data_IF_564549527895
#
_entry.id   IF_564549527895
#
_cell.length_a   1.000
_cell.length_b   1.000
_cell.length_c   1.000
_cell.angle_alpha   90.00
_cell.angle_beta   90.00
_cell.angle_gamma   90.00
#
_symmetry.space_group_name_H-M   'P 1'
#
loop_
_entity.id
_entity.type
_entity.pdbx_description
1 polymer ?
#
# COMPACT_ATOMS: atom_id res chain seq x y z
N UNK A 1 -3.92 -11.30 8.49
CA UNK A 1 -4.90 -10.32 7.36
C UNK A 1 -6.23 -9.52 8.02
N UNK A 2 -7.18 -9.97 8.73
CA UNK A 2 -8.46 -9.15 9.01
C UNK A 2 -7.67 -8.28 10.20
N UNK A 3 -7.54 -8.71 11.21
CA UNK A 3 -6.83 -8.18 12.09
C UNK A 3 -5.72 -6.98 11.85
N UNK A 4 -4.39 -7.61 11.47
CA UNK A 4 -3.65 -6.85 10.89
C UNK A 4 -3.83 -5.41 10.30
N UNK A 5 -4.85 -5.63 9.18
CA UNK A 5 -5.52 -4.72 8.15
C UNK A 5 -6.26 -3.50 9.35
N UNK A 6 -6.44 -4.18 10.42
CA UNK A 6 -7.69 -3.53 11.29
C UNK A 6 -6.52 -2.30 11.79
N UNK A 7 -5.43 -2.80 12.40
CA UNK A 7 -4.36 -2.16 13.02
C UNK A 7 -3.75 -1.50 12.02
N UNK A 8 -3.54 -1.81 10.85
CA UNK A 8 -2.94 -1.11 10.22
C UNK A 8 -3.66 0.74 9.85
N UNK A 9 -4.82 0.27 9.61
CA UNK A 9 -5.87 1.29 9.40
C UNK A 9 -5.87 2.30 10.89
N UNK A 10 -6.36 1.85 12.02
CA UNK A 10 -6.48 2.21 13.33
C UNK A 10 -5.20 3.31 13.31
N UNK A 11 -3.82 3.07 12.65
CA UNK A 11 -2.59 3.26 13.29
C UNK A 11 -2.15 4.67 12.14
N UNK A 12 -3.09 4.42 10.91
CA UNK A 12 -3.36 5.75 10.03
C UNK A 12 -3.80 6.76 10.76
N UNK A 13 -5.33 6.67 11.23
CA UNK A 13 -6.27 7.45 11.98
C UNK A 13 -5.45 7.94 12.95
N UNK A 14 -4.73 7.24 13.54
CA UNK A 14 -3.80 8.02 14.91
C UNK A 14 -2.90 8.39 14.27
N UNK A 15 -2.09 8.35 13.40
CA UNK A 15 -1.04 9.53 12.91
C UNK A 15 -1.43 10.53 11.86
N UNK A 16 -3.45 10.64 11.47
CA UNK A 16 -3.46 11.62 10.69
C UNK A 16 -3.57 12.80 11.88
N UNK A 17 -3.29 13.72 11.41
CA UNK A 17 -2.83 14.94 12.34
C UNK A 17 -4.64 15.91 12.51
N UNK A 18 -5.60 15.75 11.72
CA UNK A 18 -6.89 16.09 11.92
C UNK A 18 -7.59 14.87 12.05
N UNK A 19 -7.59 13.93 11.62
CA UNK A 19 -8.53 12.72 12.18
C UNK A 19 -8.34 11.97 13.58
N UNK A 20 -6.90 12.23 14.12
CA UNK A 20 -6.70 11.78 15.46
C UNK A 20 -7.00 12.63 16.58
N UNK A 21 -7.56 13.75 16.08
CA UNK A 21 -7.89 15.07 16.90
C UNK A 21 -9.56 15.20 17.33
N UNK A 22 -10.24 14.67 16.43
CA UNK A 22 -11.78 14.33 15.78
C UNK A 22 -12.06 14.15 17.46
N UNK A 23 -13.61 15.03 17.50
CA UNK A 23 -14.23 14.31 18.73
C UNK A 23 -14.97 12.72 18.40
N UNK A 24 -15.09 12.51 17.07
CA UNK A 24 -15.88 11.08 16.71
C UNK A 24 -14.59 10.47 16.93
N UNK A 25 -13.27 10.06 16.27
CA UNK A 25 -12.54 9.73 16.69
C UNK A 25 -11.85 9.05 18.01
N UNK A 26 -11.99 10.24 18.75
CA UNK A 26 -11.29 10.07 20.08
C UNK A 26 -13.00 9.64 20.92
N UNK A 27 -14.13 9.83 20.58
CA UNK A 27 -15.09 9.11 21.56
C UNK A 27 -15.02 7.27 20.98
N UNK A 28 -14.89 7.29 19.93
CA UNK A 28 -14.07 6.05 19.51
C UNK A 28 -13.41 5.20 20.26
N UNK A 29 -12.85 5.70 20.75
CA UNK A 29 -11.31 4.79 21.36
C UNK A 29 -11.68 5.34 23.18
N UNK A 30 -12.47 5.75 23.86
CA UNK A 30 -12.30 6.20 25.24
C UNK A 30 -13.80 6.18 25.75
N UNK A 31 -14.71 5.71 25.26
CA UNK A 31 -15.97 5.78 25.76
C UNK A 31 -15.47 4.42 27.02
N UNK A 32 -16.23 4.78 27.93
CA UNK A 32 -16.20 3.55 29.81
C UNK A 32 -17.99 2.76 29.12
N UNK A 33 -18.74 3.20 28.82
CA UNK A 33 -19.79 2.19 28.71
C UNK A 33 -20.46 2.18 27.58
N UNK A 34 -21.97 1.81 27.75
CA UNK A 34 -22.37 1.79 26.29
C UNK A 34 -23.48 2.79 26.44
N UNK A 35 -23.94 3.56 27.68
CA UNK A 35 -24.81 5.04 27.33
C UNK A 35 -23.79 5.69 26.93
N UNK A 36 -22.82 6.05 27.32
CA UNK A 36 -21.70 6.97 26.56
C UNK A 36 -21.42 6.96 24.97
N UNK A 37 -20.83 5.50 25.29
CA UNK A 37 -21.15 4.81 23.24
C UNK A 37 -22.43 5.38 22.51
N UNK A 38 -23.31 5.06 23.07
CA UNK A 38 -24.84 5.76 22.46
C UNK A 38 -24.98 7.02 22.27
N UNK A 39 -24.62 8.09 23.19
CA UNK A 39 -24.35 9.07 23.19
C UNK A 39 -23.75 9.91 22.28
N UNK A 40 -22.78 9.52 22.30
CA UNK A 40 -21.17 9.77 21.40
C UNK A 40 -21.99 9.09 20.15
N UNK A 41 -21.81 8.10 19.93
CA UNK A 41 -22.69 7.85 18.45
C UNK A 41 -23.74 8.96 17.99
N UNK A 42 -24.38 8.96 18.42
CA UNK A 42 -25.63 9.85 18.10
C UNK A 42 -25.44 11.62 18.19
N UNK A 43 -24.34 11.87 18.88
CA UNK A 43 -23.78 12.94 18.50
C UNK A 43 -23.19 13.26 17.36
N UNK A 44 -22.33 11.96 17.09
CA UNK A 44 -21.52 11.83 15.53
C UNK A 44 -22.84 12.14 14.36
N UNK A 45 -23.48 11.19 14.38
CA UNK A 45 -24.74 10.58 13.45
C UNK A 45 -25.80 12.57 13.00
N UNK A 46 -25.40 12.94 14.24
CA UNK A 46 -26.15 14.53 13.72
C UNK A 46 -25.47 15.54 13.82
N UNK A 47 -24.27 15.63 13.56
CA UNK A 47 -23.11 16.53 13.43
C UNK A 47 -23.16 17.22 12.03
N UNK A 48 -24.06 18.29 11.53
CA UNK A 48 -23.94 19.69 10.86
C UNK A 48 -23.14 19.70 9.62
N UNK A 49 -21.78 19.93 10.61
CA UNK A 49 -20.08 20.25 9.58
C UNK A 49 -19.70 18.91 8.99
N UNK A 50 -20.44 18.56 7.99
CA UNK A 50 -20.11 17.24 7.30
C UNK A 50 -19.79 18.32 5.65
N UNK A 51 -19.18 17.23 4.66
CA UNK A 51 -18.83 17.10 3.37
C UNK A 51 -18.06 18.50 3.71
N UNK A 52 -18.70 19.28 2.14
CA UNK A 52 -17.84 21.21 2.32
C UNK A 52 -17.86 21.61 2.95
N UNK A 53 -18.73 21.58 4.04
CA UNK A 53 -18.99 22.39 5.61
C UNK A 53 -17.33 22.08 6.31
N UNK A 54 -17.00 21.03 6.43
CA UNK A 54 -15.20 21.05 6.71
C UNK A 54 -14.45 22.11 6.75
N UNK A 55 -14.67 22.37 5.19
CA UNK A 55 -13.54 24.06 5.53
C UNK A 55 -14.05 24.79 6.43
N UNK A 56 -15.50 25.33 6.91
CA UNK A 56 -15.60 26.34 7.83
C UNK A 56 -14.52 26.06 9.76
N UNK A 57 -14.33 25.13 8.98
CA UNK A 57 -13.73 24.90 10.68
C UNK A 57 -12.06 25.20 10.71
N UNK A 58 -11.81 25.34 9.40
CA UNK A 58 -10.48 25.64 8.75
C UNK A 58 -10.12 27.17 9.00
N UNK A 59 -8.57 27.10 9.59
CA UNK A 59 -8.00 28.87 9.58
C UNK A 59 -6.87 28.23 9.26
N UNK A 60 -6.47 28.98 7.60
CA UNK A 60 -5.32 29.31 7.11
C UNK A 60 -4.40 30.26 7.79
N UNK A 61 -3.23 30.30 8.37
CA UNK A 61 -2.66 31.25 9.11
C UNK A 61 -2.09 32.29 7.73
N UNK A 62 -2.31 32.17 6.52
CA UNK A 62 -1.46 32.84 5.50
C UNK A 62 -2.66 33.97 4.53
N UNK A 63 -2.11 34.39 3.86
CA UNK A 63 -2.85 34.95 2.57
C UNK A 63 -3.32 34.46 1.98
N UNK A 64 -5.05 35.17 1.45
CA UNK A 64 -5.83 34.12 0.52
C UNK A 64 -4.98 33.80 -1.16
N UNK A 65 -5.15 32.47 -1.57
CA UNK A 65 -4.75 32.13 -2.67
C UNK A 65 -5.28 33.10 -3.97
N UNK A 66 -4.85 33.15 -4.93
CA UNK A 66 -5.25 33.66 -6.11
C UNK A 66 -6.17 32.74 -6.72
N UNK A 67 -6.80 32.77 -8.14
CA UNK A 67 -7.56 31.47 -8.31
C UNK A 67 -7.09 30.79 -9.55
N UNK A 68 -6.15 31.38 -10.22
CA UNK A 68 -4.90 30.57 -10.87
C UNK A 68 -4.08 29.83 -10.18
N UNK A 69 -3.92 30.16 -8.79
CA UNK A 69 -2.84 29.72 -7.81
C UNK A 69 -3.72 28.14 -7.95
N UNK A 70 -4.60 28.59 -7.07
CA UNK A 70 -6.00 27.57 -6.39
C UNK A 70 -6.16 26.25 -7.63
N UNK A 71 -6.78 26.63 -8.98
CA UNK A 71 -6.47 25.94 -10.20
C UNK A 71 -5.37 25.11 -10.50
N UNK A 72 -4.18 25.47 -11.03
CA UNK A 72 -2.82 25.29 -10.71
C UNK A 72 -2.55 23.93 -9.92
N UNK A 73 -2.78 24.39 -8.44
CA UNK A 73 -2.16 22.83 -7.33
C UNK A 73 -3.19 22.21 -7.65
N UNK A 74 -4.74 22.23 -8.03
CA UNK A 74 -5.70 21.50 -8.05
C UNK A 74 -5.50 20.22 -9.14
N UNK A 75 -5.28 20.92 -10.25
CA UNK A 75 -4.72 19.85 -11.08
C UNK A 75 -3.67 19.43 -10.82
N UNK A 76 -2.69 20.04 -10.08
CA UNK A 76 -1.07 19.07 -10.23
C UNK A 76 -1.58 18.04 -9.38
N UNK A 77 -2.17 18.12 -7.96
CA UNK A 77 -2.86 17.10 -7.50
C UNK A 77 -3.46 15.72 -8.25
N UNK A 78 -4.59 16.30 -8.76
CA UNK A 78 -5.11 15.26 -9.92
C UNK A 78 -4.34 14.94 -10.70
N UNK A 79 -3.20 15.23 -11.60
CA UNK A 79 -2.43 14.72 -12.35
C UNK A 79 -1.71 13.38 -11.66
N UNK A 80 -1.04 13.49 -10.25
CA UNK A 80 0.09 12.69 -9.92
C UNK A 80 -0.31 12.10 -9.06
N UNK A 81 -2.42 12.07 -8.32
CA UNK A 81 -2.56 10.74 -7.91
C UNK A 81 -3.25 10.04 -9.02
N UNK A 82 -3.64 10.49 -10.33
CA UNK A 82 -4.20 9.63 -11.33
C UNK A 82 -2.98 8.62 -11.26
N UNK A 83 -1.83 9.33 -12.09
CA UNK A 83 -0.20 8.53 -12.24
C UNK A 83 0.00 7.80 -11.51
N UNK A 84 -0.04 7.91 -10.44
CA UNK A 84 0.32 6.96 -9.10
C UNK A 84 -0.49 5.90 -9.19
N UNK A 85 -2.13 6.06 -9.49
CA UNK A 85 -2.98 4.81 -8.99
C UNK A 85 -2.67 4.09 -10.38
N UNK A 86 -2.04 4.54 -11.35
CA UNK A 86 -2.16 3.29 -12.46
C UNK A 86 -0.76 2.96 -12.42
N UNK A 87 0.24 3.38 -12.17
CA UNK A 87 1.71 2.79 -11.61
C UNK A 87 1.42 1.60 -10.24
N UNK A 88 0.55 2.46 -9.74
CA UNK A 88 0.65 1.50 -8.20
C UNK A 88 -0.50 0.22 -8.82
N UNK A 89 -1.38 0.17 -9.53
CA UNK A 89 -2.33 -0.69 -10.17
C UNK A 89 -1.20 -2.24 -10.72
N UNK A 90 -0.45 -1.41 -11.99
CA UNK A 90 0.33 -2.22 -12.93
C UNK A 90 1.10 -3.12 -11.60
N UNK A 91 2.06 -2.13 -10.28
CA UNK A 91 2.91 -2.78 -9.28
C UNK A 91 2.14 -4.14 -8.43
N UNK A 92 0.51 -3.64 -8.51
CA UNK A 92 0.21 -5.05 -8.09
C UNK A 92 -0.30 -5.65 -9.08
N UNK A 93 -0.57 -6.05 -9.78
CA UNK A 93 -0.88 -6.98 -11.11
C UNK A 93 0.27 -7.45 -11.28
N UNK A 94 1.69 -6.94 -11.37
CA UNK A 94 2.85 -8.33 -11.81
C UNK A 94 3.48 -8.67 -10.04
N UNK A 95 2.77 -7.95 -9.27
CA UNK A 95 2.87 -8.86 -8.18
C UNK A 95 2.24 -9.87 -7.76
N UNK A 96 1.18 -9.86 -8.07
CA UNK A 96 0.29 -11.09 -7.84
C UNK A 96 0.28 -11.87 -9.35
N UNK A 97 0.22 -11.36 -9.92
CA UNK A 97 1.45 -12.79 -10.96
C UNK A 97 2.44 -13.39 -10.91
N UNK A 98 3.49 -12.86 -10.27
CA UNK A 98 4.93 -13.14 -9.41
C UNK A 98 4.30 -14.12 -8.24
N UNK A 99 3.66 -13.70 -7.42
CA UNK A 99 3.07 -14.34 -6.02
C UNK A 99 2.49 -15.68 -6.41
N UNK A 100 1.61 -15.78 -7.90
CA UNK A 100 0.91 -16.84 -8.33
C UNK A 100 2.10 -17.95 -8.66
N UNK A 101 2.78 -17.40 -9.33
CA UNK A 101 4.23 -18.22 -9.91
C UNK A 101 4.89 -18.95 -8.85
N UNK A 102 5.08 -18.28 -7.82
CA UNK A 102 6.16 -18.53 -6.42
C UNK A 102 5.25 -19.51 -5.68
N UNK A 103 4.24 -19.61 -5.87
CA UNK A 103 3.56 -20.45 -4.60
C UNK A 103 2.80 -21.67 -5.71
N UNK A 104 2.69 -21.47 -6.78
CA UNK A 104 2.25 -22.65 -7.83
C UNK A 104 3.09 -23.30 -9.10
N UNK A 105 3.38 -23.47 -9.78
CA UNK A 105 4.32 -24.02 -10.74
C UNK A 105 5.83 -24.00 -10.55
N UNK A 106 6.15 -23.21 -9.78
CA UNK A 106 7.94 -22.92 -9.45
C UNK A 106 8.29 -23.91 -8.40
N UNK A 107 7.54 -24.02 -7.12
CA UNK A 107 7.88 -24.87 -6.59
C UNK A 107 8.24 -26.30 -7.29
N UNK A 108 7.04 -27.00 -8.04
CA UNK A 108 6.41 -28.29 -8.74
C UNK A 108 7.62 -28.68 -9.45
N UNK A 109 8.22 -27.25 -10.42
CA UNK A 109 9.81 -27.61 -11.15
C UNK A 109 10.68 -28.02 -10.43
N UNK A 110 11.13 -27.54 -9.00
CA UNK A 110 12.30 -27.88 -8.14
C UNK A 110 11.59 -29.42 -7.32
N UNK A 111 10.81 -29.08 -7.24
CA UNK A 111 10.09 -30.84 -6.78
C UNK A 111 10.34 -31.70 -7.94
N UNK A 112 9.90 -31.58 -9.04
CA UNK A 112 10.14 -32.54 -10.17
C UNK A 112 11.75 -33.02 -10.29
N UNK A 113 12.41 -31.85 -10.14
CA UNK A 113 13.89 -31.90 -10.27
C UNK A 113 14.29 -32.86 -8.88
N UNK A 114 13.49 -32.60 -7.67
CA UNK A 114 14.35 -33.45 -6.83
C UNK A 114 14.30 -34.66 -7.09
N UNK A 115 12.93 -35.30 -7.30
CA UNK A 115 12.53 -36.46 -7.38
C UNK A 115 12.73 -37.22 -8.52
N UNK A 116 13.15 -36.65 -9.99
CA UNK A 116 14.08 -37.44 -10.76
C UNK A 116 15.21 -37.36 -10.51
N UNK A 117 16.35 -36.94 -9.46
CA UNK A 117 17.39 -36.89 -9.39
C UNK A 117 17.14 -38.66 -8.13
N UNK A 118 16.48 -38.45 -7.38
CA UNK A 118 16.41 -39.69 -6.45
C UNK A 118 16.02 -40.65 -7.01
N UNK A 119 15.01 -40.10 -8.48
CA UNK A 119 14.73 -41.99 -9.11
C UNK A 119 16.01 -42.53 -9.69
N UNK A 120 16.62 -41.30 -10.59
CA UNK A 120 17.98 -41.62 -10.83
C UNK A 120 19.09 -42.36 -9.63
N UNK A 121 19.13 -41.99 -8.68
CA UNK A 121 20.07 -42.42 -7.94
C UNK A 121 19.71 -43.94 -7.68
N UNK A 122 18.07 -44.19 -7.51
CA UNK A 122 17.22 -45.42 -6.99
C UNK A 122 17.82 -46.37 -8.40
N UNK A 123 17.88 -46.04 -9.34
CA UNK A 123 18.13 -46.62 -10.52
C UNK A 123 19.89 -47.24 -10.48
N UNK A 124 20.88 -46.08 -10.34
CA UNK A 124 21.98 -46.68 -10.16
C UNK A 124 22.54 -47.74 -9.07
N UNK A 125 21.57 -47.59 -7.83
CA UNK A 125 21.35 -48.22 -6.73
C UNK A 125 21.06 -49.74 -6.84
N UNK A 126 20.58 -49.99 -8.15
CA UNK A 126 20.16 -51.21 -8.46
C UNK A 126 21.52 -52.19 -9.37
N UNK A 127 22.53 -51.40 -10.22
CA UNK A 127 23.69 -51.91 -10.69
C UNK A 127 24.00 -53.20 -9.67
N UNK A 128 24.01 -53.00 -8.13
CA UNK A 128 24.77 -53.80 -7.47
C UNK A 128 26.64 -54.19 -7.50
N UNK A 129 27.24 -52.38 -8.15
CA UNK A 129 28.00 -52.63 -7.73
C UNK A 129 28.69 -51.52 -6.56
N UNK A 130 29.48 -51.73 -5.52
CA UNK A 130 29.98 -51.83 -4.47
C UNK A 130 30.63 -50.18 -4.54
N UNK A 131 31.27 -49.85 -5.16
CA UNK A 131 31.78 -48.57 -5.59
C UNK A 131 31.38 -47.25 -5.84
N UNK A 132 29.78 -47.22 -5.86
CA UNK A 132 29.25 -46.24 -6.22
C UNK A 132 28.16 -45.53 -5.30
N UNK A 133 28.00 -46.54 -4.08
CA UNK A 133 27.19 -46.24 -3.37
C UNK A 133 27.46 -44.35 -2.66
N UNK A 134 28.21 -44.12 -2.72
CA UNK A 134 28.76 -42.32 -1.84
C UNK A 134 28.37 -41.62 -3.27
N UNK A 135 28.36 -41.84 -4.32
CA UNK A 135 27.94 -40.83 -5.15
C UNK A 135 26.32 -41.04 -5.35
N UNK A 136 25.74 -42.55 -5.03
CA UNK A 136 24.32 -42.42 -4.83
C UNK A 136 23.56 -41.58 -4.33
N UNK A 137 24.40 -42.22 -2.94
CA UNK A 137 24.05 -41.17 -1.98
C UNK A 137 23.85 -39.43 -1.96
N UNK A 138 24.79 -38.85 -2.59
CA UNK A 138 25.10 -37.33 -3.12
C UNK A 138 24.08 -37.34 -3.62
N UNK A 139 24.05 -37.79 -5.00
CA UNK A 139 22.67 -38.14 -5.91
C UNK A 139 21.09 -37.72 -5.24
N UNK A 140 21.30 -38.82 -4.24
CA UNK A 140 19.98 -38.49 -3.49
C UNK A 140 19.25 -37.57 -2.77
N UNK A 141 20.67 -36.64 -1.83
CA UNK A 141 20.74 -35.89 -0.79
C UNK A 141 20.54 -34.52 -2.08
N UNK A 142 21.30 -34.39 -2.66
CA UNK A 142 20.92 -33.44 -3.98
C UNK A 142 19.57 -33.18 -4.13
N UNK A 143 18.90 -34.50 -5.08
CA UNK A 143 17.69 -34.34 -5.08
C UNK A 143 16.72 -33.57 -3.94
N UNK A 144 16.35 -34.04 -2.65
CA UNK A 144 15.98 -33.82 -1.13
C UNK A 144 16.35 -32.59 -0.77
N UNK A 145 17.30 -31.57 -1.34
CA UNK A 145 17.76 -30.39 -1.55
C UNK A 145 16.89 -29.61 -2.31
N UNK A 146 16.93 -30.36 -3.52
CA UNK A 146 16.23 -29.34 -4.16
C UNK A 146 14.26 -29.80 -3.98
N UNK A 147 13.79 -30.08 -2.84
CA UNK A 147 12.89 -30.51 -2.48
C UNK A 147 12.31 -29.22 -1.29
N UNK A 148 13.47 -29.31 -0.57
CA UNK A 148 13.66 -28.23 0.23
C UNK A 148 13.67 -26.95 -0.33
N UNK A 149 14.29 -26.27 -1.55
CA UNK A 149 14.62 -25.45 -1.99
C UNK A 149 12.76 -25.21 -2.92
N UNK A 150 12.01 -26.22 -3.17
CA UNK A 150 10.30 -25.53 -3.26
C UNK A 150 9.67 -25.24 -2.25
N UNK A 151 10.31 -25.70 -1.04
CA UNK A 151 9.33 -25.40 -0.01
C UNK A 151 9.55 -23.65 0.12
N UNK A 152 11.24 -23.39 0.05
CA UNK A 152 11.62 -22.13 0.83
C UNK A 152 10.76 -21.58 -0.55
N UNK A 153 10.88 -21.79 -1.93
CA UNK A 153 10.32 -20.45 -2.42
C UNK A 153 8.68 -20.42 -2.63
N UNK A 154 8.01 -21.62 -2.13
CA UNK A 154 6.42 -21.66 -2.01
C UNK A 154 6.24 -20.71 -0.88
N UNK A 155 7.12 -20.94 -0.03
CA UNK A 155 6.94 -19.99 1.91
C UNK A 155 7.23 -18.35 1.36
N UNK A 156 8.38 -18.16 0.83
CA UNK A 156 9.11 -16.62 0.46
C UNK A 156 7.82 -15.54 0.49
N UNK A 157 7.26 -15.62 -0.46
CA UNK A 157 6.32 -14.16 -0.28
C UNK A 157 5.51 -13.72 0.35
N UNK A 158 5.77 -14.80 1.86
CA UNK A 158 4.86 -14.09 2.85
C UNK A 158 5.45 -13.09 3.72
N UNK A 159 7.17 -13.56 3.13
CA UNK A 159 8.01 -13.01 4.09
C UNK A 159 8.77 -11.49 3.07
N UNK A 160 8.19 -11.21 2.28
CA UNK A 160 8.51 -10.14 1.50
C UNK A 160 7.71 -9.56 0.45
N UNK A 161 7.09 -9.93 -0.53
CA UNK A 161 5.86 -9.75 -1.42
C UNK A 161 5.21 -9.25 -0.50
N UNK A 162 4.22 -10.13 0.45
CA UNK A 162 3.30 -9.90 1.26
C UNK A 162 3.11 -8.02 1.83
N UNK A 163 4.55 -7.78 2.27
CA UNK A 163 4.50 -6.33 3.18
C UNK A 163 4.24 -4.98 1.62
N UNK A 164 5.06 -5.52 0.64
CA UNK A 164 4.85 -5.04 -0.56
C UNK A 164 3.65 -4.95 -0.78
N UNK A 165 3.04 -5.70 -1.19
CA UNK A 165 1.39 -5.96 -1.62
C UNK A 165 0.70 -5.12 -0.78
N UNK A 166 0.83 -5.02 0.31
CA UNK A 166 0.04 -4.53 1.28
C UNK A 166 -0.04 -3.07 1.48
N UNK A 167 1.04 -2.68 1.52
CA UNK A 167 1.25 -1.34 1.35
C UNK A 167 0.91 -0.68 -0.27
N UNK A 168 0.93 -0.96 -1.02
CA UNK A 168 0.47 -0.97 -2.84
C UNK A 168 -1.35 -0.86 -2.40
N UNK A 169 -2.11 -1.84 -1.71
CA UNK A 169 -3.17 -1.85 -1.66
C UNK A 169 -4.16 -0.53 -0.50
N UNK A 170 -3.03 -0.26 0.43
CA UNK A 170 -3.17 1.13 1.35
C UNK A 170 -2.87 1.67 0.45
N UNK A 171 -2.11 2.54 -0.30
CA UNK A 171 -2.24 3.59 -1.42
C UNK A 171 -2.80 3.20 -2.02
N UNK A 172 -3.00 2.54 -3.50
CA UNK A 172 -4.39 2.32 -3.84
C UNK A 172 -5.99 2.70 -3.06
N UNK A 173 -5.88 2.18 -1.88
CA UNK A 173 -7.02 2.50 -1.12
C UNK A 173 -7.42 4.35 -1.11
N UNK A 174 -6.07 5.17 -0.12
CA UNK A 174 -5.83 6.24 -0.78
C UNK A 174 -6.41 7.16 -1.92
N UNK A 175 -5.42 6.21 -2.74
CA UNK A 175 -5.24 7.20 -4.51
C UNK A 175 -7.11 7.25 -4.95
N UNK A 176 -7.81 6.20 -4.21
CA UNK A 176 -9.33 5.97 -5.05
C UNK A 176 -10.31 6.92 -4.75
N UNK A 177 -9.71 7.89 -3.20
CA UNK A 177 -10.47 8.70 -2.74
C UNK A 177 -10.11 10.18 -3.76
N UNK A 178 -9.43 10.25 -4.08
CA UNK A 178 -8.95 11.39 -4.84
C UNK A 178 -9.92 12.12 -5.94
N UNK A 179 -10.67 10.93 -6.98
CA UNK A 179 -11.22 11.31 -7.46
C UNK A 179 -12.11 12.14 -7.19
N UNK A 180 -13.23 12.27 -6.04
CA UNK A 180 -14.60 12.91 -5.32
C UNK A 180 -13.61 14.05 -4.82
N UNK A 181 -12.74 13.79 -4.16
CA UNK A 181 -11.67 15.04 -3.38
C UNK A 181 -11.76 16.19 -4.80
N UNK A 182 -10.71 15.74 -5.63
CA UNK A 182 -10.92 16.82 -6.72
C UNK A 182 -12.13 17.32 -7.35
N UNK A 183 -13.21 16.42 -7.22
CA UNK A 183 -14.32 16.63 -8.37
C UNK A 183 -14.90 17.52 -7.63
N UNK A 184 -15.01 17.56 -6.11
CA UNK A 184 -15.64 18.74 -5.13
C UNK A 184 -14.87 19.88 -5.38
N UNK A 185 -13.51 19.97 -5.19
CA UNK A 185 -12.49 21.19 -5.65
C UNK A 185 -12.68 22.05 -6.57
N UNK A 186 -12.96 21.21 -7.92
CA UNK A 186 -13.03 21.52 -9.37
C UNK A 186 -14.29 22.11 -9.56
N UNK A 187 -15.78 21.49 -8.68
CA UNK A 187 -16.88 22.60 -8.80
C UNK A 187 -16.91 23.77 -7.78
N UNK A 188 -16.37 23.66 -6.51
CA UNK A 188 -15.93 25.14 -6.64
C UNK A 188 -14.90 26.14 -6.99
N UNK A 189 -14.02 25.76 -7.62
CA UNK A 189 -13.31 26.82 -8.84
C UNK A 189 -14.08 27.28 -10.04
N UNK A 190 -15.21 26.49 -10.62
CA UNK A 190 -15.69 26.47 -11.72
C UNK A 190 -17.09 27.83 -11.02
N UNK A 191 -17.76 27.57 -9.89
CA UNK A 191 -18.69 28.10 -9.28
C UNK A 191 -17.94 29.76 -8.94
N UNK A 192 -16.98 29.34 -8.48
CA UNK A 192 -15.80 31.04 -8.54
C UNK A 192 -15.68 31.55 -9.61
N UNK A 193 -15.42 30.93 -10.41
CA UNK A 193 -15.62 31.75 -12.01
C UNK A 193 -16.56 32.38 -12.31
N UNK A 194 -17.77 31.30 -12.04
CA UNK A 194 -19.35 31.97 -12.61
C UNK A 194 -19.74 33.16 -11.63
N UNK A 195 -18.80 33.59 -10.66
CA UNK A 195 -19.13 34.37 -10.01
C UNK A 195 -19.55 35.70 -10.31
N UNK A 196 -18.27 36.47 -11.28
CA UNK A 196 -18.92 37.74 -12.02
C UNK A 196 -19.94 37.78 -12.91
N UNK A 197 -20.46 36.57 -13.42
CA UNK A 197 -21.78 36.70 -14.64
C UNK A 197 -22.84 36.46 -13.28
N UNK A 198 -22.91 35.78 -12.13
CA UNK A 198 -24.11 35.83 -11.15
C UNK A 198 -24.14 36.96 -10.41
N UNK A 199 -23.05 38.17 -10.30
CA UNK A 199 -23.15 39.38 -10.14
C UNK A 199 -24.19 40.23 -10.77
N UNK A 200 -23.56 40.20 -12.40
CA UNK A 200 -23.98 41.02 -13.19
C UNK A 200 -25.72 40.40 -13.54
N UNK A 201 -25.99 39.25 -13.13
CA UNK A 201 -27.07 38.75 -12.94
C UNK A 201 -28.17 39.08 -11.34
N UNK A 202 -27.60 40.02 -11.11
CA UNK A 202 -28.17 39.87 -10.00
C UNK A 202 -28.56 38.93 -8.58
N UNK A 203 -27.80 37.93 -8.46
CA UNK A 203 -27.92 36.01 -8.10
C UNK A 203 -26.94 36.15 -6.76
N UNK A 204 -26.34 37.01 -6.85
CA UNK A 204 -25.52 37.10 -5.57
C UNK A 204 -24.95 38.27 -5.76
N UNK A 205 -24.15 39.00 -4.16
CA UNK A 205 -23.72 39.90 -3.66
C UNK A 205 -22.13 39.81 -4.05
N UNK A 206 -21.50 41.02 -4.34
CA UNK A 206 -19.86 41.17 -4.23
C UNK A 206 -19.54 40.82 -2.94
N UNK A 207 -20.14 40.56 -2.59
CA UNK A 207 -19.51 40.06 -0.69
C UNK A 207 -19.60 38.56 -0.98
N UNK A 208 -20.92 37.92 -1.66
CA UNK A 208 -20.61 36.79 -1.24
C UNK A 208 -19.44 36.04 -2.47
N UNK A 209 -19.44 36.62 -3.72
CA UNK A 209 -18.44 36.31 -4.00
C UNK A 209 -16.91 36.53 -3.10
N UNK A 210 -16.65 37.39 -2.52
CA UNK A 210 -15.43 37.89 -1.96
C UNK A 210 -15.32 36.41 -0.74
N UNK A 211 -16.20 35.94 0.01
CA UNK A 211 -16.71 34.34 0.44
C UNK A 211 -16.13 33.27 -0.35
N UNK A 212 -17.18 33.42 -1.54
CA UNK A 212 -16.19 32.15 -2.51
C UNK A 212 -14.94 31.91 -2.47
N UNK A 213 -14.55 33.18 -2.83
CA UNK A 213 -13.22 33.27 -3.11
C UNK A 213 -12.43 32.83 -2.15
N UNK A 214 -12.63 33.49 -1.03
CA UNK A 214 -11.97 32.69 0.57
C UNK A 214 -11.93 31.13 1.03
N UNK A 215 -13.13 30.99 0.77
CA UNK A 215 -13.62 29.79 0.85
C UNK A 215 -12.58 28.66 -0.12
N UNK A 216 -12.91 29.01 -1.74
CA UNK A 216 -11.97 28.59 -2.30
C UNK A 216 -10.37 28.07 -2.26
N UNK A 217 -10.18 29.32 -1.41
CA UNK A 217 -8.65 29.66 -0.78
C UNK A 217 -8.45 28.71 0.46
N UNK A 218 -9.01 28.70 1.42
CA UNK A 218 -9.11 27.61 2.33
C UNK A 218 -9.14 26.16 1.98
N UNK A 219 -9.86 25.41 0.83
CA UNK A 219 -10.38 24.82 0.17
C UNK A 219 -9.02 24.20 -0.21
N UNK A 220 -8.02 24.73 -1.11
CA UNK A 220 -6.48 24.98 -1.50
C UNK A 220 -5.70 24.28 -0.36
N UNK A 221 -5.62 25.42 0.71
CA UNK A 221 -4.50 25.04 1.93
C UNK A 221 -5.06 23.65 2.11
N UNK A 222 -6.38 23.13 2.23
CA UNK A 222 -6.64 21.84 2.91
C UNK A 222 -6.00 21.12 2.33
N UNK A 223 -6.37 20.81 1.26
CA UNK A 223 -6.08 19.97 -0.32
C UNK A 223 -4.40 20.15 -0.18
N UNK A 224 -3.77 20.97 0.09
CA UNK A 224 -2.34 21.29 -0.53
C UNK A 224 -1.28 20.60 1.32
N UNK A 225 -2.30 20.71 2.42
CA UNK A 225 -1.77 20.23 3.95
C UNK A 225 -2.38 18.50 3.73
N UNK A 226 -3.34 17.95 3.25
CA UNK A 226 -3.46 16.73 2.90
C UNK A 226 -2.26 15.85 1.90
N UNK A 227 -1.67 17.02 0.35
CA UNK A 227 -1.01 16.29 0.13
C UNK A 227 0.55 16.21 0.75
N UNK A 228 0.94 17.41 1.68
CA UNK A 228 2.06 17.31 2.05
C UNK A 228 1.72 16.05 3.20
N UNK A 229 1.07 16.15 3.84
CA UNK A 229 1.37 14.62 5.05
C UNK A 229 1.17 13.23 4.22
N UNK A 230 0.64 13.02 3.27
CA UNK A 230 0.46 11.80 2.16
C UNK A 230 1.78 11.67 1.65
N UNK A 231 2.55 13.00 1.24
CA UNK A 231 3.87 13.01 0.40
C UNK A 231 4.82 12.38 1.24
N UNK A 232 4.61 12.63 2.78
CA UNK A 232 5.45 12.70 3.95
C UNK A 232 5.64 11.19 3.94
N UNK A 233 4.08 10.23 4.10
CA UNK A 233 4.17 9.34 4.74
C UNK A 233 4.42 8.06 3.54
N UNK A 234 4.27 8.54 2.22
CA UNK A 234 4.43 7.75 1.20
C UNK A 234 5.78 7.33 0.85
N UNK A 235 6.92 8.48 1.11
CA UNK A 235 8.22 8.53 1.32
C UNK A 235 8.95 7.51 2.05
N UNK A 236 8.61 7.79 3.52
CA UNK A 236 8.69 6.58 4.54
C UNK A 236 8.11 5.17 4.42
N UNK A 237 6.88 5.30 3.94
CA UNK A 237 6.47 3.69 3.80
C UNK A 237 6.93 3.23 2.72
N UNK A 238 7.23 3.84 1.86
CA UNK A 238 7.59 2.56 0.36
C UNK A 238 9.28 2.78 0.49
N UNK A 239 10.18 3.68 1.21
CA UNK A 239 11.39 3.59 1.57
C UNK A 239 11.71 2.48 2.51
N UNK A 240 10.99 2.12 3.45
CA UNK A 240 10.85 1.27 4.59
C UNK A 240 10.20 -0.74 4.05
N UNK A 241 9.21 -0.47 3.22
CA UNK A 241 8.81 -1.67 2.33
C UNK A 241 9.79 -2.50 1.58
N UNK A 242 10.41 -1.12 0.28
CA UNK A 242 11.39 -1.61 -0.21
C UNK A 242 12.79 -2.48 0.27
N UNK A 243 13.04 -1.66 1.00
CA UNK A 243 14.19 -2.01 1.91
C UNK A 243 14.05 -3.19 2.36
N UNK A 244 12.97 -3.48 3.24
CA UNK A 244 12.17 -4.67 3.66
C UNK A 244 12.43 -5.75 3.07
N UNK A 245 11.81 -5.83 1.96
CA UNK A 245 11.80 -6.34 0.25
C UNK A 245 13.08 -6.71 0.16
N UNK A 246 14.02 -6.14 -0.47
CA UNK A 246 15.58 -6.25 -0.79
C UNK A 246 16.45 -7.25 0.26
N UNK A 247 16.23 -6.67 1.64
CA UNK A 247 16.72 -7.55 2.78
C UNK A 247 16.48 -8.56 2.55
N UNK A 248 15.06 -8.67 3.05
CA UNK A 248 14.52 -10.25 2.60
C UNK A 248 14.63 -11.61 1.17
N UNK A 249 14.72 -10.13 0.04
CA UNK A 249 15.53 -10.87 -1.13
C UNK A 249 16.53 -11.80 -1.08
N UNK A 250 17.72 -10.65 -0.80
CA UNK A 250 19.14 -10.79 -0.54
C UNK A 250 19.13 -12.31 0.50
N UNK A 251 18.99 -12.73 1.41
CA UNK A 251 18.52 -13.64 2.34
C UNK A 251 18.33 -14.91 1.65
N UNK A 252 16.78 -14.57 1.03
CA UNK A 252 16.46 -15.40 0.06
C UNK A 252 17.35 -16.25 -0.72
N UNK A 253 17.79 -15.76 -1.54
CA UNK A 253 18.87 -16.17 -2.50
C UNK A 253 20.64 -16.53 -1.54
N UNK A 254 20.87 -16.37 -0.69
CA UNK A 254 21.55 -16.60 0.07
C UNK A 254 21.28 -18.21 0.86
N UNK A 255 20.44 -17.94 1.45
CA UNK A 255 19.98 -19.17 2.09
C UNK A 255 20.01 -20.60 1.08
N UNK A 256 19.52 -20.13 -0.38
CA UNK A 256 19.19 -20.97 -1.43
C UNK A 256 20.74 -21.22 -1.83
N UNK A 257 21.58 -20.69 -1.86
CA UNK A 257 22.98 -20.68 -2.32
C UNK A 257 23.80 -21.59 -1.30
N UNK A 258 23.62 -21.41 -0.25
CA UNK A 258 23.95 -22.23 0.95
C UNK A 258 23.70 -23.52 1.17
N UNK A 259 22.17 -23.89 1.09
CA UNK A 259 21.86 -25.08 0.40
C UNK A 259 22.44 -25.98 -0.78
N UNK A 260 22.68 -25.35 -1.84
CA UNK A 260 23.12 -26.00 -2.84
C UNK A 260 24.76 -26.37 -2.93
N UNK A 261 25.32 -25.57 -1.68
CA UNK A 261 26.74 -25.66 -1.64
C UNK A 261 27.01 -26.83 -0.22
N UNK A 262 25.96 -27.00 0.48
CA UNK A 262 25.80 -28.40 1.10
C UNK A 262 25.45 -29.60 0.60
N UNK A 263 24.58 -29.26 -0.50
CA UNK A 263 24.63 -30.62 -1.03
C UNK A 263 25.93 -31.28 -2.16
N UNK A 264 26.59 -29.76 -2.59
CA UNK A 264 27.34 -30.03 -3.40
C UNK A 264 28.53 -30.63 -2.98
N UNK A 265 28.93 -30.40 -1.48
CA UNK A 265 30.16 -30.57 -0.71
C UNK A 265 29.93 -32.29 -0.21
N UNK A 266 29.05 -32.90 -0.33
CA UNK A 266 28.49 -34.60 -0.14
C UNK A 266 28.85 -35.23 -1.67
N UNK A 267 29.45 -34.53 -3.09
CA UNK A 267 30.01 -35.20 -3.55
C UNK A 267 31.62 -35.47 -3.99
N UNK A 268 31.97 -36.99 -3.88
CA UNK A 268 33.37 -37.33 -3.64
C UNK A 268 33.85 -36.24 -4.77
N UNK A 269 35.57 -36.06 -4.32
CA UNK A 269 35.93 -35.39 -4.91
C UNK A 269 36.87 -36.14 -5.43
N UNK A 270 36.71 -36.42 -7.11
CA UNK A 270 37.84 -37.28 -7.90
C UNK A 270 38.64 -37.02 -7.94
#
# INVERSE_FOLDING_TARGET
>A
MRMERLQGWLTRMCRHPVVSESDVFQQFLSFRDEKEWKTGKRKAEKDEIVGVMVFSTMEPEAPDLDMIEIEQKCDAVGRFTKSMDDGVKELLTVGHEHWKRCTGPLPKEYQKIGKALQGLALVFSTSGYQGESDLNEAITEAGKTYEEIASLVAEQPKKDLHFLMETNHEYKGFLGCFPDIIGAHKGAIEKVKESDKLIATSKITPQDKQNMLTRASTMSYALQAEMNHFHSNRIYDYNTVMRLYLEQQAQFYETIAQKLRQALSRFPMM
#
